data_IF_252063778852
#
_entry.id   IF_252063778852
#
_cell.length_a   1.000
_cell.length_b   1.000
_cell.length_c   1.000
_cell.angle_alpha   90.00
_cell.angle_beta   90.00
_cell.angle_gamma   90.00
#
_symmetry.space_group_name_H-M   'P 1'
#
loop_
_entity.id
_entity.type
_entity.pdbx_description
1 polymer ?
#
# COMPACT_ATOMS: atom_id res chain seq x y z
N UNK A 1 10.77 13.55 4.24
CA UNK A 1 9.76 13.59 3.34
C UNK A 1 9.09 12.51 2.13
N UNK A 2 10.10 12.48 1.14
CA UNK A 2 9.94 11.84 0.33
C UNK A 2 10.13 10.03 0.32
N UNK A 3 11.27 10.38 1.16
CA UNK A 3 11.51 8.51 1.57
C UNK A 3 10.30 8.01 2.08
N UNK A 4 9.56 8.76 3.03
CA UNK A 4 8.39 8.41 3.43
C UNK A 4 7.20 7.98 2.67
N UNK A 5 7.16 8.48 1.54
CA UNK A 5 6.19 8.46 0.38
C UNK A 5 6.59 7.51 -0.46
N UNK A 6 7.76 6.83 -0.64
CA UNK A 6 7.94 6.05 -1.31
C UNK A 6 8.04 5.09 -0.39
N UNK A 7 8.41 4.60 0.45
CA UNK A 7 7.94 3.35 1.46
C UNK A 7 6.46 3.64 1.86
N UNK A 8 5.78 4.17 1.70
CA UNK A 8 4.19 4.10 1.80
C UNK A 8 3.59 3.56 0.41
N UNK A 9 4.26 4.04 -0.58
CA UNK A 9 3.96 3.55 -1.98
C UNK A 9 4.46 2.18 -2.09
N UNK A 10 5.31 1.87 -1.50
CA UNK A 10 6.04 0.49 -1.91
C UNK A 10 5.28 -0.56 -1.05
N UNK A 11 5.21 -0.45 0.37
CA UNK A 11 4.32 -1.27 1.31
C UNK A 11 2.72 -1.09 0.61
N UNK A 12 2.18 0.00 0.34
CA UNK A 12 1.07 -0.56 -0.27
C UNK A 12 1.00 -1.18 -1.01
N UNK A 13 2.13 -1.24 -2.04
CA UNK A 13 1.81 -2.33 -3.55
C UNK A 13 2.22 -3.11 -3.12
N UNK A 14 2.95 -3.91 -2.17
CA UNK A 14 3.29 -5.22 -1.70
C UNK A 14 1.93 -5.85 -1.09
N UNK A 15 1.45 -5.10 0.00
CA UNK A 15 0.07 -5.65 0.64
C UNK A 15 -0.78 -5.75 -0.77
N UNK A 16 -1.02 -4.91 -1.15
CA UNK A 16 -2.14 -5.13 -2.83
C UNK A 16 -1.72 -6.19 -3.62
N UNK A 17 -0.17 -6.39 -4.19
CA UNK A 17 0.01 -7.50 -4.54
C UNK A 17 -0.25 -8.84 -3.69
N UNK A 18 0.48 -9.13 -2.27
CA UNK A 18 0.01 -10.05 -1.92
C UNK A 18 -1.76 -10.69 -1.90
N UNK A 19 -2.11 -9.14 -1.29
CA UNK A 19 -4.13 -9.90 -1.42
C UNK A 19 -3.78 -10.39 -2.95
N UNK A 20 -3.60 -9.75 -3.69
CA UNK A 20 -4.65 -10.41 -5.38
C UNK A 20 -3.77 -11.62 -5.98
N UNK A 21 -2.44 -11.74 -5.71
CA UNK A 21 -1.81 -12.78 -5.78
C UNK A 21 -2.00 -14.24 -5.60
N UNK A 22 -2.07 -13.75 -3.77
CA UNK A 22 -2.46 -15.14 -3.02
C UNK A 22 -3.63 -15.47 -2.34
N UNK A 23 -4.88 -15.08 -3.38
CA UNK A 23 -5.89 -15.44 -3.03
C UNK A 23 -6.53 -14.26 -1.68
N UNK A 24 -6.24 -13.73 -1.06
CA UNK A 24 -6.25 -12.79 0.51
C UNK A 24 -6.06 -13.53 1.49
N UNK A 25 -4.96 -14.69 1.23
CA UNK A 25 -4.30 -15.84 2.09
C UNK A 25 -3.98 -14.70 3.29
N UNK A 26 -4.55 -14.77 4.67
CA UNK A 26 -4.22 -13.87 5.79
C UNK A 26 -3.10 -13.77 6.03
N UNK A 27 -2.57 -15.06 6.40
CA UNK A 27 -0.89 -14.79 6.84
C UNK A 27 0.10 -14.21 6.10
N UNK A 28 -0.29 -14.68 4.93
CA UNK A 28 0.70 -14.07 3.86
C UNK A 28 0.58 -12.46 3.66
N UNK A 29 -0.76 -11.72 3.64
CA UNK A 29 -1.29 -10.58 3.79
C UNK A 29 -0.47 -9.83 5.19
N UNK A 30 -0.84 -10.72 6.38
CA UNK A 30 -0.34 -10.18 7.50
C UNK A 30 1.49 -10.07 7.50
N UNK A 31 1.85 -11.27 6.94
CA UNK A 31 3.40 -10.59 6.66
C UNK A 31 4.25 -9.79 6.32
N UNK A 32 3.26 -9.22 4.66
CA UNK A 32 2.97 -8.64 4.01
C UNK A 32 3.38 -6.77 4.67
N UNK A 33 2.22 -6.87 5.57
CA UNK A 33 2.14 -5.82 6.33
C UNK A 33 2.77 -5.57 7.39
N UNK A 34 3.53 -6.57 8.11
CA UNK A 34 4.06 -6.68 9.35
C UNK A 34 5.92 -6.01 8.50
N UNK A 35 6.10 -6.64 7.50
CA UNK A 35 7.43 -6.30 7.06
C UNK A 35 7.44 -4.91 6.13
N UNK A 36 6.05 -4.12 5.68
CA UNK A 36 6.02 -3.10 5.35
C UNK A 36 6.44 -2.22 6.41
N UNK A 37 5.77 -2.27 7.86
CA UNK A 37 5.51 -1.82 8.96
C UNK A 37 7.37 -1.69 9.71
N UNK A 38 8.02 -2.88 9.82
CA UNK A 38 9.08 -2.70 10.48
C UNK A 38 10.45 -1.95 8.86
N UNK A 39 10.04 -2.12 7.84
CA UNK A 39 10.91 -1.43 6.77
C UNK A 39 10.69 0.12 7.24
N UNK A 40 9.50 0.55 7.15
CA UNK A 40 9.18 1.60 7.20
C UNK A 40 9.58 2.37 8.45
N UNK A 41 9.82 1.48 9.78
CA UNK A 41 10.59 2.13 11.21
C UNK A 41 10.32 3.95 11.57
N UNK A 42 9.53 4.40 11.18
CA UNK A 42 9.25 5.42 11.68
C UNK A 42 10.01 6.52 10.43
N UNK A 43 10.29 6.00 10.00
CA UNK A 43 10.36 7.11 8.54
C UNK A 43 8.95 7.22 7.21
N UNK A 44 7.64 6.55 7.71
CA UNK A 44 6.52 6.78 7.34
C UNK A 44 5.58 6.69 8.22
N UNK A 45 4.39 7.28 7.84
CA UNK A 45 3.15 7.43 9.17
C UNK A 45 2.87 6.06 8.93
N UNK A 46 3.01 5.04 7.92
CA UNK A 46 3.31 3.37 8.00
C UNK A 46 1.90 3.35 8.18
N UNK A 47 0.58 3.87 7.41
CA UNK A 47 -0.54 3.93 7.58
C UNK A 47 -0.98 2.47 6.50
N UNK A 48 -0.62 2.33 5.07
CA UNK A 48 -0.50 1.42 3.71
C UNK A 48 -2.04 1.21 3.47
N UNK A 49 -3.17 1.85 4.25
CA UNK A 49 -4.48 1.90 4.02
C UNK A 49 -4.71 2.94 4.18
N UNK A 50 -6.07 3.40 3.31
CA UNK A 50 -6.60 4.80 2.84
C UNK A 50 -7.37 5.10 4.02
N UNK A 51 -8.27 4.21 4.92
CA UNK A 51 -8.28 3.86 6.42
C UNK A 51 -7.43 4.41 7.31
N UNK A 52 -6.73 4.17 7.30
CA UNK A 52 -5.53 4.23 8.17
C UNK A 52 -5.29 5.71 8.70
N UNK A 53 -4.86 6.53 7.11
CA UNK A 53 -4.85 7.93 7.06
C UNK A 53 -5.86 8.52 7.54
N UNK A 54 -7.41 8.26 6.62
CA UNK A 54 -8.60 9.21 6.74
C UNK A 54 -8.46 8.98 9.08
N UNK A 55 -8.48 7.62 9.62
CA UNK A 55 -8.44 7.90 10.86
C UNK A 55 -7.56 9.16 11.83
N UNK A 56 -6.06 9.14 10.87
CA UNK A 56 -5.13 9.79 12.13
C UNK A 56 -5.66 11.23 11.54
N UNK A 57 -6.21 11.51 10.24
CA UNK A 57 -6.36 13.05 10.11
C UNK A 57 -7.66 13.23 11.09
N UNK A 58 -8.74 12.86 11.07
CA UNK A 58 -9.52 12.72 12.23
C UNK A 58 -9.72 12.77 13.37
N UNK A 59 -8.27 12.32 13.93
CA UNK A 59 -7.86 12.72 15.15
C UNK A 59 -6.83 13.58 15.24
N UNK A 60 -6.99 14.67 14.00
CA UNK A 60 -5.74 15.35 14.29
C UNK A 60 -4.12 15.16 13.83
N UNK A 61 -4.06 14.23 13.75
CA UNK A 61 -2.46 13.41 14.11
C UNK A 61 -1.66 14.07 12.73
N UNK A 62 -2.17 14.08 11.52
CA UNK A 62 -1.68 14.84 10.50
C UNK A 62 -2.44 16.10 9.81
N UNK A 63 -1.65 16.54 9.19
CA UNK A 63 -1.80 17.51 8.42
C UNK A 63 -2.72 17.55 7.01
N UNK A 64 -3.88 18.31 6.70
CA UNK A 64 -4.51 17.80 5.76
C UNK A 64 -3.49 17.60 4.41
N UNK A 65 -2.26 18.34 3.74
CA UNK A 65 -1.57 18.19 2.89
C UNK A 65 -0.79 16.82 3.49
N UNK A 66 -0.37 16.52 4.02
CA UNK A 66 0.14 15.29 4.39
C UNK A 66 -0.76 14.33 4.14
N UNK A 67 -1.76 13.83 4.51
CA UNK A 67 -2.72 12.97 4.54
C UNK A 67 -3.25 12.74 3.21
N UNK A 68 -3.65 14.10 2.27
CA UNK A 68 -3.60 13.90 0.94
C UNK A 68 -2.11 13.17 -0.15
N UNK A 69 -1.17 13.44 0.06
CA UNK A 69 0.30 12.95 -0.02
C UNK A 69 0.35 11.71 0.01
N UNK A 70 0.06 11.16 1.38
CA UNK A 70 -0.21 9.44 1.80
C UNK A 70 -1.31 9.20 0.33
N UNK A 71 -2.41 9.37 0.57
CA UNK A 71 -3.57 9.26 -0.44
C UNK A 71 -3.13 8.93 -1.62
N UNK A 72 -2.51 9.76 -2.31
CA UNK A 72 -1.77 9.88 -3.96
C UNK A 72 -0.95 8.44 -3.44
N UNK A 73 -0.17 8.51 -2.82
CA UNK A 73 1.13 7.70 -2.77
C UNK A 73 0.04 6.26 -2.89
N UNK A 74 -0.59 6.17 -2.20
CA UNK A 74 -1.10 4.48 -1.72
C UNK A 74 -2.71 4.46 -3.37
N UNK A 75 -3.40 5.28 -3.44
CA UNK A 75 -3.74 5.45 -4.84
C UNK A 75 -3.11 4.87 -6.03
N UNK A 76 -1.73 5.70 -6.38
CA UNK A 76 -0.63 4.70 -7.24
C UNK A 76 -0.08 4.04 -6.93
N UNK A 77 -0.14 3.21 -6.04
CA UNK A 77 0.36 2.06 -5.54
C UNK A 77 -0.57 1.39 -6.02
N UNK A 78 -1.60 1.20 -5.51
CA UNK A 78 -2.97 0.39 -6.33
C UNK A 78 -3.12 0.81 -7.51
N UNK A 79 -3.08 1.71 -8.38
CA UNK A 79 -2.95 1.61 -9.84
C UNK A 79 -1.71 0.84 -10.71
N UNK A 80 -1.13 0.50 -9.60
CA UNK A 80 0.33 -0.24 -10.40
C UNK A 80 -0.10 -1.76 -10.25
N UNK A 81 -0.32 -2.03 -9.37
CA UNK A 81 -0.68 -3.21 -8.55
C UNK A 81 -2.08 -4.02 -9.84
N UNK A 82 -3.07 -2.73 -10.27
CA UNK A 82 -3.94 -2.94 -11.38
C UNK A 82 -3.26 -3.41 -12.48
N UNK A 83 -2.36 -2.51 -12.90
CA UNK A 83 -1.21 -2.60 -14.01
C UNK A 83 -0.66 -3.89 -14.10
N UNK A 84 0.13 -3.97 -13.30
CA UNK A 84 0.12 -5.60 -12.88
C UNK A 84 -0.28 -6.71 -13.09
N UNK A 85 -1.46 -6.97 -12.56
CA UNK A 85 -2.56 -7.88 -12.75
C UNK A 85 -3.07 -8.40 -14.00
N UNK A 86 -3.39 -7.18 -14.50
CA UNK A 86 -3.95 -6.63 -15.82
C UNK A 86 -3.06 -7.12 -16.91
N UNK A 87 -1.85 -7.00 -16.82
CA UNK A 87 -0.61 -7.27 -17.68
C UNK A 87 -0.50 -8.56 -18.07
N UNK A 88 -0.05 -8.99 -16.56
CA UNK A 88 -0.38 -11.45 -16.52
C UNK A 88 -1.16 -12.03 -16.69
N UNK A 89 -2.16 -11.12 -17.21
CA UNK A 89 -3.86 -11.75 -17.71
C UNK A 89 -3.57 -11.87 -19.12
N UNK A 90 -2.68 -11.44 -19.52
CA UNK A 90 -2.85 -11.29 -21.07
C UNK A 90 -1.74 -12.44 -21.89
N UNK A 91 -0.80 -12.98 -20.77
CA UNK A 91 0.37 -13.86 -21.25
C UNK A 91 -0.28 -14.92 -20.48
N UNK A 92 -1.32 -15.29 -19.97
CA UNK A 92 -2.34 -17.10 -19.16
C UNK A 92 -2.59 -17.25 -20.81
N UNK A 93 -2.72 -18.05 -21.29
CA UNK A 93 -3.68 -19.03 -22.53
C UNK A 93 -4.75 -19.69 -21.77
N UNK A 94 -5.89 -18.91 -22.04
CA UNK A 94 -7.03 -20.21 -21.62
C UNK A 94 -6.98 -21.34 -22.43
N UNK A 95 -6.73 -22.22 -21.49
CA UNK A 95 -5.96 -23.29 -21.56
C UNK A 95 -7.72 -23.94 -22.10
#
# INVERSE_FOLDING_TARGET
MLRGLLLEYTGTLLIAASLVFTHASPVIVGLAYMSALFIADGHSDGLFTPLGILTQYLLGRVTPTHSLKLLCAQIAAGASAVLIYTTRKLTVPLA
#
